data_IF_086666596739
#
_entry.id   IF_086666596739
#
_cell.length_a   1.000
_cell.length_b   1.000
_cell.length_c   1.000
_cell.angle_alpha   90.00
_cell.angle_beta   90.00
_cell.angle_gamma   90.00
#
_symmetry.space_group_name_H-M   'P 1'
#
loop_
_entity.id
_entity.type
_entity.pdbx_description
1 polymer ?
#
# COMPACT_ATOMS: atom_id res chain seq x y z
N UNK A 1 6.23 19.29 -4.06
CA UNK A 1 5.51 18.59 -3.92
C UNK A 1 3.87 18.18 -4.83
N UNK A 2 3.36 18.95 -4.74
CA UNK A 2 2.58 18.81 -6.04
C UNK A 2 3.14 18.97 -7.18
N UNK A 3 3.95 19.65 -7.46
CA UNK A 3 5.20 20.44 -8.80
C UNK A 3 5.35 19.09 -8.81
N UNK A 4 6.18 17.92 -8.36
CA UNK A 4 6.86 17.16 -8.58
C UNK A 4 5.42 16.28 -9.60
N UNK A 5 4.43 16.08 -8.89
CA UNK A 5 3.34 14.78 -8.90
C UNK A 5 2.41 15.51 -10.37
N UNK A 6 2.35 16.74 -10.82
CA UNK A 6 1.71 17.01 -11.89
C UNK A 6 2.78 16.88 -12.73
N UNK A 7 4.06 16.94 -12.56
CA UNK A 7 4.99 16.23 -13.61
C UNK A 7 5.28 14.76 -13.95
N UNK A 8 4.90 14.33 -13.23
CA UNK A 8 5.04 12.61 -13.25
C UNK A 8 3.81 12.23 -14.06
N UNK A 9 2.39 13.01 -13.70
CA UNK A 9 1.44 12.53 -14.30
C UNK A 9 1.37 13.09 -16.01
N UNK A 10 2.19 13.90 -16.09
CA UNK A 10 1.98 14.83 -17.41
C UNK A 10 3.30 14.05 -18.53
N UNK A 11 3.78 14.00 -18.14
CA UNK A 11 5.19 13.16 -18.58
C UNK A 11 5.03 12.07 -19.19
N UNK A 12 4.68 11.12 -18.57
CA UNK A 12 3.72 9.88 -18.79
C UNK A 12 2.51 9.00 -19.55
N UNK A 13 2.64 9.70 -20.31
CA UNK A 13 1.37 9.78 -21.79
C UNK A 13 0.97 8.07 -21.97
N UNK A 14 1.43 7.44 -21.18
CA UNK A 14 1.00 5.72 -20.99
C UNK A 14 1.35 5.56 -19.49
N UNK A 15 0.14 5.35 -18.60
CA UNK A 15 0.55 4.90 -17.36
C UNK A 15 0.98 4.09 -17.02
N UNK A 16 2.40 3.59 -16.92
CA UNK A 16 3.02 2.82 -16.03
C UNK A 16 3.25 2.35 -14.68
N UNK A 17 2.33 1.87 -13.88
CA UNK A 17 2.62 1.80 -12.75
C UNK A 17 4.31 1.50 -11.66
N UNK A 18 4.59 0.84 -12.87
CA UNK A 18 6.43 0.39 -12.44
C UNK A 18 7.09 1.92 -12.28
N UNK A 19 6.91 2.81 -13.36
CA UNK A 19 7.42 3.89 -13.76
C UNK A 19 7.02 4.83 -12.63
N UNK A 20 5.45 4.93 -11.88
CA UNK A 20 5.59 5.38 -11.18
C UNK A 20 5.75 5.56 -9.93
N UNK A 21 5.87 4.25 -9.11
CA UNK A 21 6.65 3.68 -7.80
C UNK A 21 8.28 4.07 -8.12
N UNK A 22 8.83 3.39 -9.58
CA UNK A 22 10.31 3.87 -9.34
C UNK A 22 10.68 5.30 -8.99
N UNK A 23 10.00 6.17 -10.01
CA UNK A 23 9.93 7.81 -9.77
C UNK A 23 9.91 8.00 -8.11
N UNK A 24 8.57 7.54 -7.90
CA UNK A 24 7.98 7.81 -5.81
C UNK A 24 9.46 7.75 -5.40
N UNK A 25 10.16 6.40 -5.41
CA UNK A 25 11.41 5.67 -4.60
C UNK A 25 12.56 6.50 -4.74
N UNK A 26 12.81 7.31 -6.31
CA UNK A 26 13.63 8.23 -6.68
C UNK A 26 13.39 9.22 -6.47
N UNK A 27 12.41 9.80 -6.22
CA UNK A 27 12.72 11.25 -6.01
C UNK A 27 11.96 12.13 -4.75
N UNK A 28 10.82 11.28 -4.30
CA UNK A 28 10.32 11.13 -2.85
C UNK A 28 10.47 10.64 -1.27
N UNK A 29 11.09 9.16 -1.63
CA UNK A 29 11.49 8.77 -0.91
C UNK A 29 12.74 8.85 -0.42
N UNK A 30 13.74 9.24 -1.33
CA UNK A 30 15.26 9.23 -1.11
C UNK A 30 15.40 10.28 -0.99
N UNK A 31 14.27 11.70 -1.11
CA UNK A 31 15.09 13.01 -0.81
C UNK A 31 14.05 12.81 0.85
N UNK A 32 13.03 12.45 1.26
CA UNK A 32 12.92 12.81 2.61
C UNK A 32 13.34 12.05 3.75
N UNK A 33 13.79 10.36 3.06
CA UNK A 33 15.17 10.07 3.88
C UNK A 33 16.58 9.83 3.93
N UNK A 34 16.50 10.98 3.28
CA UNK A 34 18.11 11.30 3.26
C UNK A 34 18.71 11.92 4.70
N UNK A 35 20.11 10.94 4.96
CA UNK A 35 20.31 11.05 6.66
C UNK A 35 19.55 10.22 7.53
N UNK A 36 18.23 9.55 7.35
CA UNK A 36 17.78 9.24 8.13
C UNK A 36 18.17 7.66 8.80
N UNK A 37 19.84 7.83 8.38
CA UNK A 37 19.88 5.97 8.96
C UNK A 37 20.82 6.91 10.18
N UNK A 38 20.44 7.77 10.45
CA UNK A 38 21.34 8.65 11.98
C UNK A 38 20.01 9.37 12.86
N UNK A 39 18.93 9.35 12.28
CA UNK A 39 18.09 9.58 13.55
C UNK A 39 17.73 8.49 14.49
N UNK A 40 18.03 9.44 15.40
CA UNK A 40 17.69 8.74 16.80
C UNK A 40 16.21 9.64 17.65
N UNK A 41 16.29 10.11 17.83
CA UNK A 41 15.21 10.77 18.49
C UNK A 41 14.06 11.56 17.62
N UNK A 42 13.16 10.59 16.57
CA UNK A 42 12.38 10.88 15.66
C UNK A 42 11.18 10.78 16.33
N UNK A 43 10.74 12.37 16.77
CA UNK A 43 9.30 11.84 17.41
C UNK A 43 8.35 11.31 16.61
N UNK A 44 7.14 10.78 17.01
CA UNK A 44 6.16 9.77 16.28
C UNK A 44 5.68 10.47 15.36
N UNK A 45 5.24 11.76 15.83
CA UNK A 45 4.47 12.75 14.39
C UNK A 45 4.84 12.80 13.28
N UNK A 46 6.64 12.88 13.72
CA UNK A 46 7.38 13.36 11.97
C UNK A 46 6.81 12.24 11.47
N UNK A 47 7.25 10.75 11.89
CA UNK A 47 7.39 9.69 11.22
C UNK A 47 5.89 9.52 10.41
N UNK A 48 4.92 10.11 11.71
CA UNK A 48 3.33 9.63 10.92
C UNK A 48 3.01 10.69 9.51
N UNK A 49 3.81 11.80 9.90
CA UNK A 49 3.54 12.90 8.45
C UNK A 49 4.23 12.35 7.53
N UNK A 50 5.33 12.10 7.50
CA UNK A 50 6.39 10.89 6.16
C UNK A 50 5.19 10.23 5.62
N UNK A 51 4.85 8.80 6.96
CA UNK A 51 3.77 8.10 6.34
C UNK A 51 2.40 8.51 5.63
N UNK A 52 2.15 9.57 6.13
CA UNK A 52 0.78 10.21 5.66
C UNK A 52 1.21 10.82 4.05
N UNK A 53 2.11 11.11 3.80
CA UNK A 53 2.59 12.32 2.85
C UNK A 53 2.92 10.97 1.52
N UNK A 54 3.42 9.82 2.11
CA UNK A 54 3.79 8.70 1.10
C UNK A 54 2.03 7.80 1.00
N UNK A 55 1.98 7.92 1.53
CA UNK A 55 0.17 7.19 1.33
C UNK A 55 -0.70 8.45 0.38
N UNK A 56 -0.68 9.47 0.64
CA UNK A 56 -1.15 10.31 -0.10
C UNK A 56 -0.74 9.82 -1.34
N UNK A 57 0.96 10.35 -1.83
CA UNK A 57 1.43 9.78 -2.54
C UNK A 57 0.90 8.49 -3.47
N UNK A 58 0.73 7.46 -2.71
CA UNK A 58 0.18 5.90 -3.39
C UNK A 58 -0.80 5.61 -3.84
N UNK A 59 -1.85 6.41 -2.66
CA UNK A 59 -3.14 6.97 -2.97
C UNK A 59 -3.46 7.29 -4.60
N UNK A 60 -2.57 8.55 -4.92
CA UNK A 60 -2.59 9.32 -6.14
C UNK A 60 -2.26 8.03 -7.13
N UNK A 61 -1.43 7.52 -7.67
CA UNK A 61 -0.68 6.76 -7.92
C UNK A 61 -1.98 5.66 -8.93
N UNK A 62 -2.42 4.94 -8.04
CA UNK A 62 -3.75 3.93 -8.43
C UNK A 62 -5.08 4.91 -8.14
N UNK A 63 -4.97 6.38 -8.14
CA UNK A 63 -6.56 6.89 -7.85
C UNK A 63 -7.22 6.23 -6.83
N UNK A 64 -6.77 5.70 -5.59
CA UNK A 64 -7.81 5.47 -4.84
C UNK A 64 -8.29 6.66 -4.18
N UNK A 65 -9.72 6.03 -3.66
CA UNK A 65 -10.77 6.52 -2.92
C UNK A 65 -9.77 6.91 -1.63
N UNK A 66 -9.95 8.51 -0.81
CA UNK A 66 -9.76 8.55 0.41
C UNK A 66 -9.58 7.78 1.46
N UNK A 67 -11.16 7.19 1.59
CA UNK A 67 -11.14 6.45 2.91
C UNK A 67 -10.74 4.83 2.48
N UNK A 68 -9.78 4.67 1.49
CA UNK A 68 -9.21 3.16 1.45
C UNK A 68 -8.68 2.84 2.18
N UNK A 69 -8.60 1.63 2.69
CA UNK A 69 -7.67 1.45 3.61
C UNK A 69 -6.41 1.02 3.34
N UNK A 70 -5.49 1.60 4.62
CA UNK A 70 -4.08 2.08 4.22
C UNK A 70 -3.05 0.63 4.16
N UNK A 71 -3.59 -0.39 4.18
CA UNK A 71 -2.98 -1.81 3.92
C UNK A 71 -3.20 -2.70 2.88
N UNK A 72 -4.36 -1.63 2.29
CA UNK A 72 -4.86 -2.17 0.65
C UNK A 72 -4.06 -2.07 -0.29
N UNK A 73 -3.51 -0.68 -0.23
CA UNK A 73 -2.76 -0.62 -1.50
C UNK A 73 -1.03 -0.66 -1.13
N UNK A 74 -0.64 -0.98 0.13
CA UNK A 74 0.34 -1.68 0.62
C UNK A 74 0.89 -3.00 0.28
N UNK A 75 0.05 -3.97 0.34
CA UNK A 75 -0.43 -5.16 -0.23
C UNK A 75 -0.45 -5.24 -1.91
N UNK A 76 -1.38 -4.62 -1.85
CA UNK A 76 -1.93 -4.71 -3.45
C UNK A 76 -0.66 -4.34 -4.46
N UNK A 77 0.38 -3.28 -4.24
CA UNK A 77 1.37 -2.48 -4.65
C UNK A 77 2.80 -3.70 -4.26
N UNK A 78 2.96 -4.45 -3.30
CA UNK A 78 3.86 -4.56 -2.79
C UNK A 78 4.82 -3.87 -2.41
N UNK A 79 4.63 -2.78 -1.82
CA UNK A 79 5.03 -1.28 -1.36
C UNK A 79 5.39 -1.65 0.49
N UNK A 80 6.74 -1.35 0.90
CA UNK A 80 6.80 -1.15 2.16
C UNK A 80 6.29 -0.13 2.76
N UNK A 81 5.86 0.30 4.09
CA UNK A 81 6.09 1.37 4.79
C UNK A 81 7.25 1.88 5.12
N UNK A 82 6.95 3.18 4.95
CA UNK A 82 8.41 4.14 4.99
C UNK A 82 9.44 3.75 6.60
N UNK A 83 8.55 3.20 7.36
CA UNK A 83 8.97 3.05 8.66
C UNK A 83 10.15 2.08 8.45
N UNK A 84 9.78 1.15 7.78
CA UNK A 84 10.48 -0.74 7.82
C UNK A 84 11.85 -0.56 6.79
N UNK A 85 11.73 0.75 5.34
CA UNK A 85 12.50 1.15 5.04
C UNK A 85 13.61 2.04 5.68
N UNK A 86 13.06 2.65 6.80
CA UNK A 86 13.56 3.09 7.60
C UNK A 86 15.00 2.65 8.12
N UNK A 87 14.36 1.27 9.21
CA UNK A 87 15.11 0.15 9.61
C UNK A 87 16.12 -0.15 9.03
N UNK A 88 15.83 -0.55 7.80
CA UNK A 88 16.64 -1.02 6.44
C UNK A 88 18.23 -0.15 6.28
N UNK A 89 17.92 1.54 6.55
CA UNK A 89 18.59 2.17 6.08
C UNK A 89 19.91 2.08 7.44
N UNK A 90 18.60 2.00 8.55
CA UNK A 90 19.75 2.42 10.21
C UNK A 90 20.19 0.37 10.22
N UNK A 91 20.06 -0.25 9.88
CA UNK A 91 21.26 -1.67 9.82
C UNK A 91 21.96 -1.33 9.37
N UNK A 92 21.92 -1.02 7.74
CA UNK A 92 23.18 -0.84 6.27
C UNK A 92 23.58 0.83 7.34
N UNK A 93 24.12 1.36 7.97
CA UNK A 93 24.50 2.16 8.32
C UNK A 93 25.48 1.33 9.96
N UNK A 94 24.69 0.75 10.73
CA UNK A 94 25.60 -0.37 11.80
C UNK A 94 26.29 -0.94 10.85
N UNK A 95 26.34 -1.61 10.07
CA UNK A 95 27.04 -2.32 9.34
C UNK A 95 28.35 -1.37 8.82
N UNK A 96 27.89 -0.25 8.01
CA UNK A 96 29.28 0.47 7.67
C UNK A 96 29.68 1.20 8.84
N UNK A 97 29.39 1.19 10.16
CA UNK A 97 30.01 1.78 11.34
C UNK A 97 31.16 0.47 11.61
N UNK A 98 30.29 -0.91 12.08
CA UNK A 98 31.43 -2.18 12.51
C UNK A 98 32.38 -2.39 11.43
N UNK A 99 31.78 -2.00 9.77
CA UNK A 99 33.16 -2.03 9.33
C UNK A 99 34.42 -0.96 9.49
N UNK A 100 34.31 0.17 10.04
CA UNK A 100 35.27 1.42 9.99
C UNK A 100 36.26 0.27 11.27
N UNK A 101 37.24 1.34 10.86
CA UNK A 101 38.84 0.71 11.84
C UNK A 101 38.38 1.47 13.11
N UNK A 102 38.82 0.88 14.33
CA UNK A 102 37.91 1.25 15.82
C UNK A 102 39.09 2.35 16.35
N UNK A 103 39.92 3.25 15.55
CA UNK A 103 40.27 4.71 15.90
C UNK A 103 39.66 5.94 15.02
N UNK A 104 38.73 5.11 13.96
CA UNK A 104 37.43 6.21 13.42
C UNK A 104 36.98 6.42 14.45
N UNK A 105 36.84 8.46 14.69
CA UNK A 105 35.60 8.44 15.29
C UNK A 105 34.22 7.86 15.33
N UNK A 106 33.92 7.65 14.72
CA UNK A 106 32.30 6.65 14.13
C UNK A 106 31.92 5.88 14.70
N UNK A 107 33.29 5.04 14.94
CA UNK A 107 33.44 3.94 15.56
C UNK A 107 33.19 3.73 16.99
N UNK A 108 34.35 4.90 17.28
CA UNK A 108 34.60 4.93 18.67
C UNK A 108 33.32 6.20 19.60
N UNK A 109 32.52 6.23 19.07
CA UNK A 109 31.21 7.06 19.74
C UNK A 109 30.12 5.96 19.37
N UNK A 110 30.18 4.89 18.82
CA UNK A 110 29.26 3.86 18.67
C UNK A 110 29.53 2.76 20.08
N UNK A 111 30.74 2.78 20.01
CA UNK A 111 31.45 1.86 21.07
C UNK A 111 31.21 2.67 22.74
N UNK A 112 31.06 3.96 22.93
CA UNK A 112 31.07 4.69 23.82
C UNK A 112 29.66 4.44 23.86
N UNK A 113 28.71 5.12 23.42
CA UNK A 113 26.99 5.13 23.20
C UNK A 113 26.94 3.53 23.69
N UNK A 114 26.70 2.44 23.34
CA UNK A 114 27.16 1.07 23.78
C UNK A 114 27.74 0.79 25.37
N UNK A 115 28.79 1.08 25.44
CA UNK A 115 29.31 1.31 27.11
C UNK A 115 28.46 1.78 28.47
N UNK A 116 28.12 2.92 28.15
CA UNK A 116 26.96 4.36 28.03
C UNK A 116 25.59 4.04 28.69
N UNK A 117 25.55 3.28 27.55
CA UNK A 117 23.98 3.14 27.54
C UNK A 117 22.77 4.04 27.77
N UNK A 118 23.00 5.03 27.26
CA UNK A 118 21.92 6.14 27.68
C UNK A 118 20.79 6.32 26.80
N UNK A 119 20.04 6.04 27.38
CA UNK A 119 18.18 5.89 27.37
C UNK A 119 18.14 6.95 26.44
N UNK A 120 17.26 6.28 25.05
CA UNK A 120 16.86 7.33 23.83
C UNK A 120 17.98 7.35 23.12
N UNK A 121 18.93 6.82 22.99
CA UNK A 121 20.16 6.97 22.12
C UNK A 121 19.92 6.44 20.91
N UNK A 122 20.80 6.63 19.85
CA UNK A 122 20.85 5.47 18.41
C UNK A 122 20.99 3.97 18.63
N UNK A 123 22.04 3.65 19.86
CA UNK A 123 22.31 2.28 20.01
C UNK A 123 20.80 1.34 20.24
N UNK A 124 20.70 2.31 21.52
CA UNK A 124 19.19 1.69 22.10
C UNK A 124 18.06 1.24 21.11
N UNK A 125 17.68 2.16 20.40
CA UNK A 125 17.00 1.83 18.93
C UNK A 125 17.50 1.01 18.16
N UNK A 126 18.64 0.70 17.98
CA UNK A 126 19.30 -0.39 17.14
C UNK A 126 18.44 -1.95 17.67
N UNK A 127 19.18 -1.92 18.94
CA UNK A 127 18.99 -3.03 19.76
C UNK A 127 17.69 -3.02 19.70
N UNK A 128 16.59 -2.31 20.18
CA UNK A 128 15.10 -2.65 20.26
C UNK A 128 14.93 -3.07 19.03
N UNK A 129 15.39 -2.17 17.60
CA UNK A 129 14.40 -3.00 16.06
C UNK A 129 15.19 -4.48 15.89
N UNK A 130 16.49 -5.05 16.42
CA UNK A 130 17.36 -5.92 16.28
C UNK A 130 16.12 -7.00 16.84
N UNK A 131 16.04 -6.44 18.44
CA UNK A 131 14.51 -7.70 18.80
C UNK A 131 13.21 -7.35 18.56
N UNK A 132 12.78 -6.37 17.82
CA UNK A 132 11.58 -6.91 17.03
C UNK A 132 11.38 -7.04 15.91
N UNK A 133 12.31 -7.48 15.05
CA UNK A 133 12.55 -8.13 13.76
C UNK A 133 13.41 -9.38 13.75
N UNK A 134 13.85 -10.00 15.29
CA UNK A 134 14.29 -11.26 15.29
C UNK A 134 15.72 -11.18 14.51
N UNK A 135 16.26 -10.37 14.72
CA UNK A 135 17.55 -10.13 14.37
C UNK A 135 18.78 -10.41 15.32
N UNK A 136 19.56 -11.60 15.73
CA UNK A 136 20.35 -12.11 16.59
C UNK A 136 21.53 -11.64 16.47
N UNK A 137 22.14 -11.44 15.32
CA UNK A 137 23.19 -11.19 14.57
C UNK A 137 24.20 -10.60 16.04
N UNK A 138 25.42 -10.75 16.40
CA UNK A 138 25.95 -10.00 17.36
C UNK A 138 27.03 -8.98 16.10
N UNK A 139 27.65 -8.06 17.02
CA UNK A 139 28.30 -6.99 16.04
C UNK A 139 29.80 -7.73 15.71
N UNK A 140 30.53 -7.98 15.80
CA UNK A 140 31.37 -9.50 15.61
C UNK A 140 30.77 -9.95 14.13
N UNK A 141 30.03 -10.76 14.34
CA UNK A 141 28.89 -11.51 13.17
C UNK A 141 28.57 -10.47 12.19
N UNK A 142 28.16 -9.26 12.21
CA UNK A 142 27.94 -8.51 11.36
C UNK A 142 28.83 -8.03 10.58
N UNK A 143 30.10 -7.52 11.36
CA UNK A 143 31.19 -6.75 11.16
C UNK A 143 31.92 -8.47 9.97
N UNK A 144 31.72 -9.66 10.09
CA UNK A 144 32.23 -10.83 9.30
C UNK A 144 31.47 -10.86 8.01
N UNK A 145 30.03 -10.43 7.89
CA UNK A 145 29.32 -10.57 6.67
C UNK A 145 29.91 -9.36 5.54
N UNK A 146 29.45 -9.59 4.40
CA UNK A 146 29.88 -9.30 3.39
C UNK A 146 28.67 -8.05 3.43
N UNK A 147 28.61 -6.84 2.46
CA UNK A 147 27.20 -5.99 2.99
C UNK A 147 26.60 -6.22 1.64
N UNK A 148 26.44 -7.10 0.82
CA UNK A 148 24.93 -7.87 -0.06
C UNK A 148 24.66 -9.17 0.60
N UNK A 149 25.11 -9.68 1.88
CA UNK A 149 24.87 -10.96 2.68
C UNK A 149 23.83 -10.39 3.93
N UNK A 150 24.60 -9.24 4.48
CA UNK A 150 24.23 -8.64 5.31
C UNK A 150 22.41 -8.04 4.86
N UNK A 151 22.69 -7.10 3.90
CA UNK A 151 21.56 -6.46 3.45
C UNK A 151 20.14 -7.25 3.06
N UNK A 152 20.61 -8.84 2.31
CA UNK A 152 19.70 -9.63 2.01
C UNK A 152 19.21 -9.97 3.25
N UNK A 153 19.89 -10.41 4.28
CA UNK A 153 19.19 -11.05 5.59
C UNK A 153 18.48 -10.11 5.85
N UNK A 154 18.75 -9.04 6.14
CA UNK A 154 17.80 -7.63 7.15
C UNK A 154 16.47 -7.49 6.10
N UNK A 155 16.73 -7.22 5.16
CA UNK A 155 16.05 -7.28 3.99
C UNK A 155 14.70 -8.22 4.34
N UNK A 156 14.59 -9.54 3.92
CA UNK A 156 13.92 -10.54 3.98
C UNK A 156 13.06 -10.64 6.11
N UNK A 157 13.80 -10.23 6.78
CA UNK A 157 13.64 -10.61 8.42
C UNK A 157 12.31 -8.99 8.30
N UNK A 158 12.45 -7.89 7.91
CA UNK A 158 12.03 -6.45 7.85
C UNK A 158 10.59 -6.77 7.30
N UNK A 159 11.11 -7.28 5.67
CA UNK A 159 9.60 -7.80 4.81
C UNK A 159 8.89 -9.09 5.66
N UNK A 160 9.43 -9.82 6.00
CA UNK A 160 8.62 -10.67 6.57
C UNK A 160 7.42 -10.00 7.82
N UNK A 161 8.37 -9.02 8.33
CA UNK A 161 7.72 -8.67 9.79
C UNK A 161 6.36 -8.35 9.43
N UNK A 162 7.11 -7.00 8.02
CA UNK A 162 6.11 -5.92 8.12
C UNK A 162 4.93 -6.55 7.41
N UNK A 163 4.83 -7.84 6.47
CA UNK A 163 3.62 -8.38 5.51
C UNK A 163 3.22 -8.96 6.48
N UNK A 164 3.71 -9.73 7.53
CA UNK A 164 2.67 -10.31 8.85
C UNK A 164 1.68 -9.21 9.27
N UNK A 165 2.24 -7.90 9.43
CA UNK A 165 1.81 -7.07 10.41
C UNK A 165 0.69 -6.37 9.18
N UNK A 166 0.87 -6.14 8.19
CA UNK A 166 -0.31 -5.48 7.12
C UNK A 166 -1.33 -6.96 6.94
N UNK A 167 -1.27 -7.55 7.11
CA UNK A 167 -1.91 -8.76 6.63
C UNK A 167 -2.91 -8.98 7.89
N UNK A 168 -2.49 -9.00 9.10
CA UNK A 168 -3.08 -8.61 10.19
C UNK A 168 -3.84 -7.90 10.40
N UNK A 169 -3.78 -6.82 9.87
CA UNK A 169 -3.93 -5.73 10.02
C UNK A 169 -5.58 -5.70 8.81
N UNK A 170 -5.21 -6.67 7.47
CA UNK A 170 -6.19 -6.55 6.37
C UNK A 170 -7.17 -7.67 6.84
N UNK A 171 -6.59 -8.92 7.57
CA UNK A 171 -7.98 -9.67 7.76
C UNK A 171 -8.25 -9.49 9.29
N UNK A 172 -8.67 -8.31 10.07
CA UNK A 172 -9.46 -7.41 11.12
C UNK A 172 -10.23 -6.37 10.50
N UNK A 173 -10.04 -6.16 8.86
CA UNK A 173 -11.10 -5.05 8.22
C UNK A 173 -11.57 -5.39 7.54
N UNK A 174 -13.00 -5.34 7.73
CA UNK A 174 -13.99 -5.65 6.32
C UNK A 174 -13.69 -5.80 4.84
N UNK A 175 -13.36 -4.40 4.78
CA UNK A 175 -12.67 -3.78 3.70
C UNK A 175 -11.61 -4.30 2.70
N UNK A 176 -10.44 -5.16 3.65
CA UNK A 176 -9.60 -5.83 2.98
C UNK A 176 -9.59 -6.86 3.11
N UNK A 177 -9.77 -7.83 4.08
CA UNK A 177 -9.72 -9.43 4.61
C UNK A 177 -9.81 -10.27 3.17
N UNK A 178 -10.16 -9.54 2.29
CA UNK A 178 -9.92 -10.69 0.53
C UNK A 178 -8.79 -9.98 0.02
N UNK A 179 -7.41 -9.14 0.25
CA UNK A 179 -6.80 -8.79 -0.21
C UNK A 179 -5.12 -9.14 0.52
N UNK A 180 -5.47 -10.20 1.91
CA UNK A 180 -4.55 -11.05 2.41
C UNK A 180 -3.74 -11.33 1.34
N UNK A 181 -2.15 -11.12 1.46
CA UNK A 181 -1.23 -11.99 0.55
C UNK A 181 -0.08 -12.11 1.31
N UNK A 182 0.43 -13.24 1.28
CA UNK A 182 1.79 -13.64 2.46
C UNK A 182 3.30 -13.28 1.29
N UNK A 183 2.83 -13.95 -0.09
CA UNK A 183 3.76 -13.74 -0.98
C UNK A 183 3.66 -12.37 -1.34
N UNK A 184 3.52 -11.05 -1.42
CA UNK A 184 3.77 -9.66 -1.14
C UNK A 184 4.49 -9.60 -2.52
N UNK A 185 3.57 -9.81 -3.71
CA UNK A 185 3.91 -9.27 -4.50
C UNK A 185 2.56 -8.66 -5.38
N UNK A 186 3.42 -7.44 -6.53
CA UNK A 186 2.40 -7.06 -6.99
C UNK A 186 1.30 -7.56 -7.91
N UNK A 187 0.50 -7.11 -7.18
CA UNK A 187 -0.86 -7.45 -8.42
C UNK A 187 -0.70 -7.67 -9.86
N UNK A 188 -0.91 -8.69 -10.48
CA UNK A 188 -0.68 -8.65 -12.27
C UNK A 188 -1.07 -8.05 -13.06
N UNK A 189 -2.61 -7.34 -12.32
CA UNK A 189 -3.32 -6.76 -13.24
C UNK A 189 -2.70 -5.04 -13.44
N UNK A 190 -1.76 -4.51 -12.43
CA UNK A 190 -0.91 -3.50 -12.41
C UNK A 190 0.15 -3.18 -13.72
N UNK A 191 0.12 -4.73 -14.12
CA UNK A 191 1.42 -5.10 -14.91
C UNK A 191 0.69 -5.14 -16.54
N UNK A 192 0.01 -5.97 -16.40
CA UNK A 192 -0.85 -6.68 -17.63
C UNK A 192 -1.44 -5.43 -18.34
N UNK A 193 -0.76 -5.87 -19.70
CA UNK A 193 -1.24 -4.69 -20.85
C UNK A 193 -2.56 -4.34 -21.27
N UNK A 194 -3.33 -5.84 -20.97
CA UNK A 194 -5.04 -5.84 -21.27
C UNK A 194 -5.76 -4.57 -20.35
N UNK A 195 -4.84 -4.39 -19.16
CA UNK A 195 -5.60 -3.43 -18.53
C UNK A 195 -5.14 -2.14 -18.67
N UNK A 196 -6.11 -1.33 -19.25
CA UNK A 196 -5.92 0.43 -19.38
C UNK A 196 -5.99 0.85 -18.02
N UNK A 197 -5.66 2.22 -17.66
CA UNK A 197 -5.48 3.13 -15.87
C UNK A 197 -6.63 2.72 -16.03
N UNK A 198 -7.85 2.87 -16.64
CA UNK A 198 -9.53 2.61 -15.97
C UNK A 198 -9.84 1.53 -15.13
N UNK A 199 -9.59 0.56 -16.13
CA UNK A 199 -9.84 -0.95 -15.72
C UNK A 199 -8.79 -1.03 -14.34
N UNK A 200 -7.71 -1.11 -14.58
CA UNK A 200 -7.17 -1.08 -13.06
C UNK A 200 -7.43 -0.43 -11.87
N UNK A 201 -7.91 1.13 -12.24
CA UNK A 201 -8.45 1.53 -10.96
C UNK A 201 -10.08 1.35 -10.64
N UNK A 202 -10.28 0.81 -11.66
CA UNK A 202 -11.65 0.38 -11.12
C UNK A 202 -11.69 -1.26 -10.66
N UNK A 203 -10.78 -2.14 -10.90
CA UNK A 203 -10.23 -3.26 -9.99
C UNK A 203 -9.86 -3.11 -9.05
N UNK A 204 -9.02 -2.16 -8.62
CA UNK A 204 -8.66 -1.64 -7.22
C UNK A 204 -9.77 -1.35 -6.36
N UNK A 205 -10.58 -0.71 -6.91
CA UNK A 205 -11.51 0.03 -6.20
C UNK A 205 -12.81 -0.94 -5.73
N UNK A 206 -13.00 -2.20 -6.93
CA UNK A 206 -13.93 -3.30 -6.90
C UNK A 206 -13.00 -4.08 -5.55
N UNK A 207 -11.91 -4.04 -5.40
CA UNK A 207 -11.01 -5.05 -4.59
C UNK A 207 -10.85 -4.20 -3.03
N UNK A 208 -11.19 -3.37 -3.13
CA UNK A 208 -10.62 -2.74 -1.77
C UNK A 208 -11.91 -2.12 -0.89
N UNK A 209 -13.30 -2.73 -1.44
CA UNK A 209 -14.27 -2.20 -1.93
C UNK A 209 -15.04 -0.43 -1.27
N UNK A 210 -14.44 0.15 -2.44
CA UNK A 210 -14.38 1.02 -2.53
C UNK A 210 -14.80 1.81 -3.91
N UNK A 211 -16.00 1.05 -4.54
CA UNK A 211 -17.13 0.80 -5.46
C UNK A 211 -18.07 2.01 -4.65
N UNK A 212 -18.37 2.85 -5.53
CA UNK A 212 -19.59 3.81 -5.17
C UNK A 212 -20.57 3.03 -5.34
N UNK A 213 -21.02 2.19 -4.03
CA UNK A 213 -22.52 1.29 -3.25
C UNK A 213 -22.43 1.47 -2.31
N UNK A 214 -23.93 1.17 -1.63
CA UNK A 214 -24.48 2.02 -0.14
C UNK A 214 -23.47 1.20 0.72
N UNK A 215 -23.52 -0.24 0.40
CA UNK A 215 -22.79 -0.98 1.27
C UNK A 215 -21.37 -0.50 1.97
N UNK A 216 -20.63 0.08 0.94
CA UNK A 216 -19.52 0.64 1.00
C UNK A 216 -19.39 1.65 1.95
N UNK A 217 -20.55 2.61 1.49
CA UNK A 217 -20.83 3.77 2.44
C UNK A 217 -21.90 3.94 3.54
N UNK A 218 -21.76 2.88 4.25
CA UNK A 218 -22.80 2.48 4.81
C UNK A 218 -23.05 4.40 5.95
N UNK A 219 -22.27 4.69 6.70
CA UNK A 219 -22.60 5.61 7.21
C UNK A 219 -22.94 7.29 6.92
N UNK A 220 -23.39 7.00 5.06
CA UNK A 220 -23.63 8.25 4.48
C UNK A 220 -24.85 7.98 4.18
N UNK A 221 -25.62 6.52 4.41
CA UNK A 221 -26.86 6.18 3.75
C UNK A 221 -27.81 5.85 5.08
N UNK A 222 -27.49 6.22 5.97
CA UNK A 222 -27.90 5.21 7.64
C UNK A 222 -28.55 4.35 7.34
N UNK A 223 -29.95 4.10 7.31
CA UNK A 223 -30.49 2.69 7.45
C UNK A 223 -30.80 2.30 6.17
N UNK A 224 -30.74 2.64 4.79
CA UNK A 224 -31.56 2.84 3.75
C UNK A 224 -30.34 2.25 2.88
N UNK A 225 -30.09 0.62 3.24
CA UNK A 225 -29.39 -0.10 2.29
C UNK A 225 -29.82 -0.30 0.52
N UNK A 226 -31.51 -0.40 0.56
CA UNK A 226 -31.43 -0.55 -0.92
C UNK A 226 -31.48 -0.14 -1.86
N UNK A 227 -31.25 -0.63 -3.25
CA UNK A 227 -30.44 -0.22 -4.27
C UNK A 227 -31.29 1.15 -4.87
N UNK A 228 -30.80 2.31 -5.07
CA UNK A 228 -31.04 3.25 -5.97
C UNK A 228 -31.51 3.47 -6.92
N UNK A 229 -31.91 2.09 -7.98
CA UNK A 229 -32.36 1.82 -9.22
C UNK A 229 -33.51 1.26 -9.31
N UNK A 230 -33.16 -0.20 -9.01
CA UNK A 230 -34.44 -0.70 -8.89
C UNK A 230 -35.89 -0.66 -7.67
N UNK A 231 -35.07 0.36 -6.93
CA UNK A 231 -35.93 0.46 -5.37
C UNK A 231 -36.78 -0.94 -5.01
N UNK A 232 -35.95 -1.79 -5.30
CA UNK A 232 -36.94 -3.15 -5.05
C UNK A 232 -36.42 -3.41 -3.42
N UNK A 233 -37.53 -3.27 -2.57
CA UNK A 233 -37.33 -3.65 -1.43
C UNK A 233 -36.65 -4.73 -0.24
N UNK A 234 -36.25 -5.91 -1.02
CA UNK A 234 -35.30 -6.73 -0.42
C UNK A 234 -33.72 -6.69 -1.81
N UNK A 235 -33.71 -5.80 -1.52
CA UNK A 235 -32.40 -5.84 -2.31
C UNK A 235 -31.46 -4.68 -1.94
N UNK A 236 -30.37 -5.11 -1.52
CA UNK A 236 -29.49 -4.31 -0.86
C UNK A 236 -28.12 -3.70 -2.27
N UNK A 237 -27.92 -2.72 -2.28
CA UNK A 237 -26.92 -2.14 -2.88
C UNK A 237 -25.31 -2.33 -2.59
N UNK A 238 -25.13 -3.59 -3.46
CA UNK A 238 -23.84 -4.09 -3.20
C UNK A 238 -23.06 -4.33 -4.53
N UNK A 239 -21.68 -4.94 -4.67
CA UNK A 239 -21.12 -5.44 -5.69
C UNK A 239 -21.95 -6.26 -6.26
N UNK A 240 -22.20 -7.04 -5.67
CA UNK A 240 -23.12 -8.04 -6.61
C UNK A 240 -24.38 -7.91 -7.28
N UNK A 241 -25.03 -7.11 -6.06
CA UNK A 241 -26.43 -6.55 -6.92
C UNK A 241 -26.01 -5.19 -7.90
N UNK A 242 -25.15 -5.18 -8.15
CA UNK A 242 -25.21 -4.03 -9.30
C UNK A 242 -25.35 -4.56 -10.20
N UNK A 243 -24.23 -6.30 -10.54
CA UNK A 243 -24.04 -6.82 -11.61
C UNK A 243 -25.72 -7.48 -12.27
N UNK A 244 -26.41 -7.66 -11.30
CA UNK A 244 -27.94 -8.50 -11.59
C UNK A 244 -29.14 -7.20 -11.27
N UNK A 245 -29.01 -6.05 -11.06
CA UNK A 245 -30.21 -5.04 -10.93
C UNK A 245 -30.57 -4.89 -12.24
N UNK A 246 -32.12 -5.59 -12.21
CA UNK A 246 -32.78 -5.58 -13.63
C UNK A 246 -32.78 -3.80 -14.01
N UNK A 247 -32.85 -2.95 -13.35
CA UNK A 247 -32.67 -1.57 -13.99
C UNK A 247 -31.44 -1.54 -14.49
N UNK A 248 -29.94 -2.15 -14.35
CA UNK A 248 -28.90 -1.51 -14.87
C UNK A 248 -28.64 -2.53 -16.02
N UNK A 249 -29.14 -3.39 -15.78
CA UNK A 249 -29.18 -4.49 -16.74
C UNK A 249 -30.15 -5.43 -17.39
N UNK A 250 -30.28 -5.53 -19.05
CA UNK A 250 -30.85 -6.19 -19.82
C UNK A 250 -30.38 -7.53 -20.01
N UNK A 251 -29.38 -8.10 -19.29
CA UNK A 251 -28.83 -8.84 -20.06
C UNK A 251 -27.96 -9.50 -18.42
N UNK A 252 -27.80 -11.01 -18.61
CA UNK A 252 -27.54 -11.66 -17.62
C UNK A 252 -25.87 -12.01 -17.65
N UNK A 253 -25.25 -11.37 -16.80
CA UNK A 253 -23.48 -12.04 -17.20
C UNK A 253 -22.90 -13.15 -16.16
N UNK A 254 -22.33 -13.84 -16.66
CA UNK A 254 -21.82 -14.80 -16.37
C UNK A 254 -20.43 -14.28 -15.24
N UNK A 255 -20.47 -13.47 -14.77
CA UNK A 255 -19.19 -12.81 -13.82
C UNK A 255 -19.97 -12.67 -11.97
N UNK A 256 -19.87 -12.95 -11.37
CA UNK A 256 -19.63 -13.09 -10.03
C UNK A 256 -18.58 -11.48 -8.79
N UNK A 257 -18.98 -10.97 -8.26
CA UNK A 257 -17.87 -10.20 -7.48
C UNK A 257 -16.37 -11.34 -7.15
N UNK A 258 -16.68 -12.32 -6.75
CA UNK A 258 -15.65 -12.78 -6.57
C UNK A 258 -14.63 -13.08 -7.09
N UNK A 259 -15.02 -13.14 -8.92
CA UNK A 259 -14.04 -12.95 -10.20
C UNK A 259 -12.86 -11.60 -9.91
N UNK A 260 -13.28 -10.63 -9.39
CA UNK A 260 -12.31 -9.77 -9.13
C UNK A 260 -10.85 -10.00 -8.24
N UNK A 261 -11.42 -11.63 -7.49
CA UNK A 261 -9.96 -11.98 -6.59
C UNK A 261 -9.69 -13.11 -7.69
N UNK A 262 -10.22 -13.51 -8.63
CA UNK A 262 -9.76 -14.67 -9.24
C UNK A 262 -8.26 -14.44 -9.80
N UNK A 263 -8.15 -15.87 -11.23
CA UNK A 263 -6.85 -15.27 -11.71
C UNK A 263 -7.21 -13.87 -12.72
N UNK A 264 -6.24 -13.99 -13.50
CA UNK A 264 -5.56 -12.57 -13.96
C UNK A 264 -7.12 -12.65 -15.28
N UNK A 265 -7.25 -13.37 -15.97
CA UNK A 265 -8.42 -13.61 -16.61
C UNK A 265 -10.32 -13.59 -16.61
N UNK A 266 -10.39 -13.57 -15.41
CA UNK A 266 -11.47 -13.22 -14.37
C UNK A 266 -11.70 -12.10 -14.03
N UNK A 267 -10.44 -11.92 -13.46
CA UNK A 267 -10.41 -10.05 -13.27
C UNK A 267 -10.81 -9.49 -14.23
N UNK A 268 -9.83 -10.06 -15.44
CA UNK A 268 -10.03 -8.99 -17.00
C UNK A 268 -11.54 -9.19 -17.35
N UNK A 269 -11.68 -10.72 -17.53
CA UNK A 269 -13.48 -10.36 -17.87
C UNK A 269 -14.75 -9.93 -16.44
N UNK A 270 -14.35 -10.00 -15.46
CA UNK A 270 -14.88 -9.10 -14.53
C UNK A 270 -15.16 -7.30 -14.43
N UNK A 271 -13.77 -7.13 -14.93
CA UNK A 271 -13.55 -5.25 -14.92
C UNK A 271 -14.56 -4.82 -16.02
N UNK A 272 -14.44 -5.79 -17.28
CA UNK A 272 -14.78 -5.21 -18.67
C UNK A 272 -16.56 -5.46 -18.43
N UNK A 273 -17.20 -6.13 -17.52
CA UNK A 273 -18.39 -6.21 -17.43
C UNK A 273 -19.22 -4.84 -16.13
N UNK A 274 -18.28 -4.60 -15.09
CA UNK A 274 -18.38 -3.73 -14.33
C UNK A 274 -18.24 -2.48 -14.95
N UNK A 275 -17.42 -2.41 -15.72
CA UNK A 275 -16.93 -1.02 -16.55
C UNK A 275 -18.41 -0.88 -17.11
N UNK A 276 -18.92 -1.37 -18.39
CA UNK A 276 -20.07 -1.58 -19.06
C UNK A 276 -20.93 -1.05 -17.87
N UNK A 277 -21.60 -1.85 -16.81
CA UNK A 277 -22.61 -1.38 -16.15
C UNK A 277 -22.51 0.08 -15.59
N UNK A 278 -21.53 0.11 -14.73
CA UNK A 278 -20.35 1.58 -13.91
C UNK A 278 -21.15 2.84 -15.35
N UNK A 279 -20.90 3.06 -16.43
CA UNK A 279 -21.73 3.58 -17.63
C UNK A 279 -23.10 3.63 -17.23
N UNK A 280 -23.30 2.62 -17.53
CA UNK A 280 -25.14 2.67 -17.77
C UNK A 280 -25.18 3.54 -16.43
N UNK A 281 -24.86 2.90 -15.27
CA UNK A 281 -25.18 3.18 -13.89
C UNK A 281 -25.08 5.14 -13.83
N UNK A 282 -23.82 5.56 -14.61
CA UNK A 282 -23.79 6.89 -14.52
C UNK A 282 -24.80 7.62 -15.08
N UNK A 283 -25.40 7.20 -16.65
CA UNK A 283 -25.99 7.92 -16.99
C UNK A 283 -27.90 7.71 -16.29
N UNK A 284 -28.12 6.85 -15.17
CA UNK A 284 -28.98 6.73 -14.81
C UNK A 284 -29.48 7.88 -13.73
N UNK A 285 -28.11 7.85 -12.71
CA UNK A 285 -27.71 8.67 -11.72
C UNK A 285 -27.96 10.13 -12.35
N UNK A 286 -27.88 10.63 -13.33
CA UNK A 286 -27.95 12.32 -13.91
C UNK A 286 -29.18 12.19 -14.64
N UNK A 287 -29.87 10.78 -14.92
CA UNK A 287 -31.74 11.00 -15.27
C UNK A 287 -32.07 11.20 -13.91
N UNK A 288 -31.95 10.79 -13.01
CA UNK A 288 -32.41 10.80 -11.52
C UNK A 288 -32.15 12.03 -11.08
N UNK A 289 -30.82 13.17 -11.16
CA UNK A 289 -30.60 14.05 -10.40
C UNK A 289 -31.49 15.38 -11.31
N UNK A 290 -31.51 15.32 -12.22
CA UNK A 290 -32.30 15.71 -13.51
C UNK A 290 -33.83 16.16 -12.93
N UNK A 291 -34.68 15.25 -12.57
CA UNK A 291 -36.05 14.74 -12.18
C UNK A 291 -36.23 14.73 -10.99
N UNK A 292 -35.43 15.35 -10.02
CA UNK A 292 -35.45 15.84 -8.78
C UNK A 292 -35.33 17.27 -8.42
#
# INVERSE_FOLDING_TARGET
MRVTYQTLTLTLGSYHYDIALVLRDALFVNSIMSNSEVWHNVQLKHTQAFEKSDQILLKSIVNAHAKTATEAFYLELAVLPLNYRLSVRRFMYLWHILHRDGDELIRKIYEAQKCLSVRGDWTELVEAEKAKYGISESDSEIAEMSREKFKSKIQKKIEAHAVRCLNNIAENHSKSEQIVDYDFKRKAYFTDRRFSKTDVQLLFALRTKMLDCKTNFQNQYAEDLSCRFCKDNGNIEDEDHILRCTVLNNEKYDVKFSDVYGNIDQQYKAVQVYKTVMRRRKVYLEIIQKSS
#
